data_IF_876382212973
#
_entry.id   IF_876382212973
#
_cell.length_a   1.000
_cell.length_b   1.000
_cell.length_c   1.000
_cell.angle_alpha   90.00
_cell.angle_beta   90.00
_cell.angle_gamma   90.00
#
_symmetry.space_group_name_H-M   'P 1'
#
loop_
_entity.id
_entity.type
_entity.pdbx_description
1 polymer ?
#
# COMPACT_ATOMS: atom_id res chain seq x y z
N UNK A 1 -11.63 -5.71 12.14
CA UNK A 1 -10.49 -5.52 11.63
C UNK A 1 -9.83 -6.08 10.36
N UNK A 2 -9.44 -5.49 9.34
CA UNK A 2 -9.74 -5.96 8.19
C UNK A 2 -8.09 -6.02 7.96
N UNK A 3 -7.37 -7.23 7.48
CA UNK A 3 -5.78 -7.08 7.02
C UNK A 3 -5.43 -7.09 5.61
N UNK A 4 -4.91 -6.58 5.27
CA UNK A 4 -4.53 -6.85 3.57
C UNK A 4 -3.09 -6.50 3.14
N UNK A 5 -2.97 -7.37 2.66
CA UNK A 5 -1.98 -7.64 1.74
C UNK A 5 -1.75 -7.52 0.04
N UNK A 6 -1.16 -6.44 -0.57
CA UNK A 6 -1.40 -6.26 -2.19
C UNK A 6 0.08 -6.23 -2.98
N UNK A 7 0.34 -7.52 -3.76
CA UNK A 7 1.49 -7.46 -3.83
C UNK A 7 1.11 -7.32 -5.66
N UNK A 8 2.26 -6.78 -5.91
CA UNK A 8 2.98 -6.43 -7.44
C UNK A 8 3.90 -6.30 -7.99
N UNK A 9 4.58 -6.37 -9.32
CA UNK A 9 5.48 -6.21 -10.07
C UNK A 9 5.48 -5.04 -11.07
N UNK A 10 6.75 -3.80 -10.61
CA UNK A 10 6.28 -2.64 -12.12
C UNK A 10 7.36 -3.33 -12.79
N UNK A 11 6.91 -2.43 -14.31
CA UNK A 11 8.39 -2.41 -15.29
C UNK A 11 8.95 -2.04 -14.55
N UNK A 12 10.55 -2.13 -15.33
CA UNK A 12 11.94 -1.47 -14.36
C UNK A 12 11.93 -0.34 -14.63
N UNK A 13 11.36 0.20 -16.42
CA UNK A 13 11.61 1.83 -16.18
C UNK A 13 10.03 2.57 -15.38
N UNK A 14 9.53 1.94 -14.44
CA UNK A 14 8.36 2.32 -14.16
C UNK A 14 8.40 2.50 -12.66
N UNK A 15 9.83 2.24 -12.05
CA UNK A 15 9.67 2.17 -10.89
C UNK A 15 10.24 3.26 -9.79
N UNK A 16 10.52 3.92 -10.77
CA UNK A 16 10.57 5.60 -9.68
C UNK A 16 9.33 6.20 -9.96
N UNK A 17 8.67 6.16 -10.71
CA UNK A 17 7.42 6.87 -11.18
C UNK A 17 6.05 6.18 -9.81
N UNK A 18 6.17 5.17 -9.88
CA UNK A 18 5.67 4.29 -9.13
C UNK A 18 5.98 4.20 -7.47
N UNK A 19 7.20 4.73 -7.16
CA UNK A 19 7.77 5.07 -5.80
C UNK A 19 7.14 6.56 -6.08
N UNK A 20 7.17 7.48 -6.71
CA UNK A 20 6.57 8.73 -6.39
C UNK A 20 4.95 8.85 -6.47
N UNK A 21 4.13 8.40 -6.94
CA UNK A 21 2.96 8.03 -6.56
C UNK A 21 2.48 7.45 -5.43
N UNK A 22 3.25 6.30 -4.78
CA UNK A 22 3.30 5.90 -3.41
C UNK A 22 3.47 7.25 -2.19
N UNK A 23 4.46 7.64 -2.94
CA UNK A 23 5.12 9.21 -1.99
C UNK A 23 4.25 10.17 -1.29
N UNK A 24 3.21 10.25 -2.77
CA UNK A 24 2.22 11.29 -2.88
C UNK A 24 0.96 11.15 -1.82
N UNK A 25 0.88 9.71 -2.00
CA UNK A 25 -0.50 8.87 -0.78
C UNK A 25 0.39 9.25 0.60
N UNK A 26 0.97 9.06 1.04
CA UNK A 26 1.63 9.18 2.17
C UNK A 26 1.68 10.19 2.84
N UNK A 27 2.44 11.45 1.38
CA UNK A 27 2.28 12.77 1.94
C UNK A 27 0.58 13.38 2.09
N UNK A 28 -0.39 12.32 1.26
CA UNK A 28 -1.56 13.02 2.40
C UNK A 28 -2.49 12.56 3.13
N UNK A 29 -1.94 11.21 3.53
CA UNK A 29 -2.00 10.63 4.69
C UNK A 29 -1.30 11.64 6.18
N UNK A 30 -0.28 11.85 5.79
CA UNK A 30 0.23 12.52 6.83
C UNK A 30 -0.46 13.99 7.16
N UNK A 31 -0.94 14.83 6.41
CA UNK A 31 -2.15 15.74 5.84
C UNK A 31 -3.31 15.63 6.68
N UNK A 32 -3.89 14.67 6.62
CA UNK A 32 -5.34 14.30 6.25
C UNK A 32 -5.30 13.48 8.14
N UNK A 33 -4.24 12.47 7.90
CA UNK A 33 -4.46 11.75 9.30
C UNK A 33 -5.74 10.47 10.10
N UNK A 34 -6.01 10.28 8.60
CA UNK A 34 -7.54 9.66 9.03
C UNK A 34 -7.04 8.47 9.99
N UNK A 35 -7.98 8.38 11.33
CA UNK A 35 -8.29 7.56 11.93
C UNK A 35 -8.40 6.07 12.05
N UNK A 36 -7.66 5.12 11.95
CA UNK A 36 -7.88 3.54 12.09
C UNK A 36 -7.42 3.27 11.02
N UNK A 37 -6.69 3.28 10.33
CA UNK A 37 -5.98 3.20 9.30
C UNK A 37 -4.37 2.76 10.29
N UNK A 38 -3.86 1.61 9.69
CA UNK A 38 -2.32 1.57 9.95
C UNK A 38 -1.77 1.02 8.00
N UNK A 39 -1.04 1.47 7.49
CA UNK A 39 -0.55 1.11 6.36
C UNK A 39 1.28 1.48 6.17
N UNK A 40 1.40 0.40 5.32
CA UNK A 40 3.05 0.28 4.86
C UNK A 40 3.27 0.03 3.40
N UNK A 41 3.97 0.50 3.06
CA UNK A 41 4.58 0.03 1.87
C UNK A 41 6.25 -0.43 1.36
N UNK A 42 6.65 -1.39 1.35
CA UNK A 42 7.78 -1.95 0.98
C UNK A 42 8.10 -2.29 -0.38
N UNK A 43 9.21 -2.03 -0.41
CA UNK A 43 9.86 -2.56 -1.83
C UNK A 43 10.80 -3.78 -1.89
N UNK A 44 10.51 -4.58 -2.51
CA UNK A 44 11.25 -5.89 -2.34
C UNK A 44 12.90 -5.88 -2.80
N UNK A 45 13.91 -6.73 -2.58
CA UNK A 45 15.29 -6.95 -2.79
C UNK A 45 15.46 -6.70 -4.37
N UNK A 46 14.26 -7.63 -5.38
CA UNK A 46 14.60 -7.16 -6.73
C UNK A 46 14.31 -6.03 -7.53
N UNK A 47 14.33 -5.00 -6.68
CA UNK A 47 14.37 -3.50 -6.65
C UNK A 47 13.09 -3.18 -7.68
N UNK A 48 12.36 -4.03 -7.97
CA UNK A 48 10.89 -4.08 -8.98
C UNK A 48 9.56 -4.69 -8.33
N UNK A 49 9.29 -5.36 -7.80
CA UNK A 49 7.96 -5.49 -6.52
C UNK A 49 7.95 -5.28 -5.24
N UNK A 50 6.83 -4.54 -5.49
CA UNK A 50 6.59 -3.83 -3.83
C UNK A 50 5.30 -4.64 -3.17
N UNK A 51 4.94 -4.74 -1.81
CA UNK A 51 4.14 -4.89 -1.11
C UNK A 51 3.33 -3.77 0.06
N UNK A 52 2.16 -3.77 -0.27
CA UNK A 52 1.53 -2.82 0.53
C UNK A 52 0.55 -3.67 1.27
N UNK A 53 1.11 -3.42 3.11
CA UNK A 53 0.26 -4.07 3.94
C UNK A 53 -0.43 -2.39 4.59
N UNK A 54 -1.53 -3.19 4.93
CA UNK A 54 -3.01 -2.66 5.13
C UNK A 54 -4.08 -3.28 6.14
N UNK A 55 -4.46 -2.32 7.43
CA UNK A 55 -4.92 -2.58 8.17
C UNK A 55 -6.17 -1.25 8.83
N UNK A 56 -7.41 -1.68 8.66
CA UNK A 56 -8.25 -0.79 8.57
C UNK A 56 -10.21 -1.51 9.49
N UNK A 57 -10.59 -0.79 9.31
CA UNK A 57 -12.15 -1.20 10.56
C UNK A 57 -12.93 -1.52 8.71
N UNK A 58 -14.46 -1.23 9.10
CA UNK A 58 -14.87 -2.09 7.92
C UNK A 58 -14.73 -1.31 6.46
N UNK A 59 -15.01 0.49 7.25
CA UNK A 59 -14.25 1.67 5.87
C UNK A 59 -13.22 1.36 5.63
N UNK A 60 -12.36 1.23 4.54
CA UNK A 60 -11.17 1.60 4.06
C UNK A 60 -10.95 3.10 4.07
N UNK A 61 -10.45 3.97 5.24
CA UNK A 61 -9.93 5.31 4.79
C UNK A 61 -8.78 5.42 3.81
N UNK A 62 -8.32 4.56 2.88
CA UNK A 62 -7.33 4.83 1.77
C UNK A 62 -8.73 5.33 0.54
N UNK A 63 -9.99 4.84 0.89
CA UNK A 63 -10.55 5.86 0.27
C UNK A 63 -11.09 6.77 -0.34
N UNK A 64 -10.53 7.74 0.50
CA UNK A 64 -11.05 9.07 0.67
C UNK A 64 -9.67 9.96 0.21
N UNK A 65 -8.49 9.07 0.08
CA UNK A 65 -7.10 9.53 -0.48
C UNK A 65 -6.98 10.01 -2.22
N UNK A 66 -7.14 10.96 -2.49
CA UNK A 66 -7.02 11.27 -3.72
C UNK A 66 -5.51 11.11 -4.33
N UNK A 67 -4.72 11.01 -3.63
CA UNK A 67 -3.07 10.70 -4.24
C UNK A 67 -2.96 8.83 -4.40
N UNK A 68 -4.36 8.02 -3.60
CA UNK A 68 -4.44 6.56 -3.54
C UNK A 68 -5.21 6.72 -4.91
N UNK A 69 -6.01 7.30 -5.41
CA UNK A 69 -6.95 7.27 -6.42
C UNK A 69 -5.89 7.22 -7.87
N UNK A 70 -5.47 8.35 -7.63
CA UNK A 70 -4.28 8.76 -8.34
C UNK A 70 -3.46 7.51 -8.58
N UNK A 71 -2.91 6.92 -7.33
CA UNK A 71 -1.63 5.52 -7.69
C UNK A 71 -2.49 4.43 -7.83
N UNK A 72 -3.91 4.38 -7.75
CA UNK A 72 -4.46 3.27 -8.59
C UNK A 72 -4.92 3.32 -10.08
N UNK A 73 -4.91 4.49 -10.70
CA UNK A 73 -5.14 4.40 -12.21
C UNK A 73 -3.65 4.39 -12.58
N UNK A 74 -4.22 3.19 -13.73
CA UNK A 74 -2.91 2.91 -14.48
C UNK A 74 -2.12 1.85 -13.63
N UNK A 75 -2.18 1.94 -12.65
CA UNK A 75 -1.35 0.77 -12.14
C UNK A 75 -0.81 -0.60 -13.04
N UNK A 76 -2.33 -0.97 -13.38
CA UNK A 76 -1.35 -2.36 -14.18
C UNK A 76 -1.34 -2.20 -15.47
N UNK A 77 -0.70 -0.55 -15.78
CA UNK A 77 -0.10 -0.80 -17.29
C UNK A 77 1.21 0.07 -16.40
N UNK A 78 1.62 -0.30 -15.49
CA UNK A 78 2.84 0.20 -14.85
C UNK A 78 3.47 -1.31 -14.37
N UNK A 79 2.63 -1.99 -14.39
CA UNK A 79 3.19 -3.64 -13.95
C UNK A 79 3.07 -4.81 -15.14
N UNK A 80 4.64 -5.90 -14.58
CA UNK A 80 4.65 -6.30 -15.31
C UNK A 80 3.51 -8.05 -14.87
N UNK A 81 3.61 -7.63 -13.23
CA UNK A 81 2.34 -8.86 -12.52
C UNK A 81 1.81 -7.36 -12.00
N UNK A 82 0.19 -7.65 -12.49
CA UNK A 82 -0.65 -6.62 -11.98
C UNK A 82 -1.22 -7.03 -10.71
N UNK A 83 -1.65 -5.97 -9.99
CA UNK A 83 -1.69 -6.42 -7.84
C UNK A 83 -2.79 -7.55 -7.80
N UNK A 84 -2.49 -8.53 -7.00
CA UNK A 84 -2.93 -9.32 -6.26
C UNK A 84 -3.49 -9.57 -4.66
N UNK A 85 -4.45 -8.80 -4.04
CA UNK A 85 -5.01 -8.47 -2.88
C UNK A 85 -5.13 -10.11 -2.67
N UNK A 86 -4.41 -10.09 -0.70
CA UNK A 86 -4.37 -11.08 -0.39
C UNK A 86 -4.94 -10.70 1.35
N UNK A 87 -6.04 -11.29 1.62
CA UNK A 87 -6.74 -11.19 3.09
C UNK A 87 -5.42 -11.89 3.98
N UNK A 88 -5.33 -11.11 5.53
CA UNK A 88 -4.29 -11.90 5.99
C UNK A 88 -5.38 -12.26 7.19
N UNK A 89 -4.94 -13.31 8.02
CA UNK A 89 -5.07 -13.71 9.51
C UNK A 89 -3.89 -13.29 10.42
N UNK A 90 -4.24 -12.87 11.37
CA UNK A 90 -3.24 -12.52 12.20
C UNK A 90 -3.06 -13.58 13.12
N UNK A 91 -1.41 -14.64 13.15
CA UNK A 91 -0.99 -15.68 14.18
C UNK A 91 -0.94 -15.01 15.10
N UNK A 92 -0.12 -13.97 15.01
CA UNK A 92 1.13 -13.70 16.75
C UNK A 92 1.21 -12.28 15.87
N UNK A 93 1.90 -11.60 16.90
CA UNK A 93 2.37 -10.43 17.03
C UNK A 93 3.02 -9.84 18.06
N UNK A 94 4.54 -9.63 18.15
CA UNK A 94 5.50 -8.51 18.62
C UNK A 94 5.45 -7.32 18.45
N UNK A 95 5.11 -6.21 19.35
CA UNK A 95 5.50 -4.68 18.60
C UNK A 95 5.46 -4.85 17.21
N UNK A 96 4.43 -5.07 16.22
CA UNK A 96 3.67 -4.72 15.62
C UNK A 96 3.28 -3.95 15.33
N UNK A 97 3.31 -2.71 14.22
CA UNK A 97 2.37 -2.03 13.98
C UNK A 97 1.54 -1.14 14.61
N UNK A 98 2.19 -0.21 15.73
CA UNK A 98 1.41 0.86 17.10
C UNK A 98 0.80 -0.58 17.86
N UNK A 99 1.72 -0.94 18.57
CA UNK A 99 1.65 -2.07 19.24
C UNK A 99 2.81 -1.45 20.46
N UNK A 100 3.03 0.12 20.32
CA UNK A 100 3.65 0.59 21.24
C UNK A 100 3.28 0.66 22.56
#
# INVERSE_FOLDING_TARGET
>A
MKRVMVRYRVKPELVETNEQLVREVYAELAEKAPDGLRYGTFKLDDGVSFVHLAMHADDNPLQTIEAFARFQEGIRDRCDEPPVVTQLTEVGSYRWVGDA
#
